data_IF_756763551455
#
_entry.id   IF_756763551455
#
_cell.length_a   1.000
_cell.length_b   1.000
_cell.length_c   1.000
_cell.angle_alpha   90.00
_cell.angle_beta   90.00
_cell.angle_gamma   90.00
#
_symmetry.space_group_name_H-M   'P 1'
#
loop_
_entity.id
_entity.type
_entity.pdbx_description
1 polymer ?
#
# COMPACT_ATOMS: atom_id res chain seq x y z
N UNK A 1 -32.18 -33.92 4.41
CA UNK A 1 -33.26 -32.54 4.41
C UNK A 1 -32.00 -31.49 3.44
N UNK A 2 -32.55 -31.43 2.52
CA UNK A 2 -32.02 -30.20 1.40
C UNK A 2 -32.25 -29.13 2.46
N UNK A 3 -31.41 -28.47 2.56
CA UNK A 3 -32.02 -26.97 3.11
C UNK A 3 -32.13 -25.97 1.42
N UNK A 4 -33.53 -25.84 2.32
CA UNK A 4 -33.72 -24.51 0.43
C UNK A 4 -32.96 -23.46 0.68
N UNK A 5 -32.44 -22.80 -0.55
CA UNK A 5 -31.35 -22.30 -0.90
C UNK A 5 -31.97 -20.78 -0.17
N UNK A 6 -30.91 -19.95 0.45
CA UNK A 6 -30.60 -18.39 0.87
C UNK A 6 -31.25 -17.75 -0.10
N UNK A 7 -32.20 -17.50 0.51
CA UNK A 7 -33.12 -15.90 -0.18
C UNK A 7 -31.95 -15.39 0.26
N UNK A 8 -31.18 -14.74 -0.70
CA UNK A 8 -30.16 -13.41 -0.71
C UNK A 8 -29.11 -13.34 -0.09
N UNK A 9 -28.23 -14.44 -0.62
CA UNK A 9 -27.08 -14.72 0.39
C UNK A 9 -25.95 -13.44 0.88
N UNK A 10 -25.55 -12.50 -0.02
CA UNK A 10 -25.07 -11.14 0.23
C UNK A 10 -25.68 -10.45 1.77
N UNK A 11 -27.14 -10.38 1.45
CA UNK A 11 -27.26 -9.75 2.76
C UNK A 11 -27.57 -10.52 3.91
N UNK A 12 -27.73 -11.89 3.68
CA UNK A 12 -27.17 -12.48 5.39
C UNK A 12 -26.10 -12.59 6.00
N UNK A 13 -24.88 -12.72 4.72
CA UNK A 13 -23.58 -12.52 5.09
C UNK A 13 -23.29 -11.08 5.88
N UNK A 14 -23.58 -10.32 4.99
CA UNK A 14 -23.98 -8.71 5.53
C UNK A 14 -24.10 -8.65 7.19
N UNK A 15 -25.40 -9.32 6.99
CA UNK A 15 -25.88 -9.10 8.57
C UNK A 15 -25.36 -10.05 9.86
N UNK A 16 -24.43 -11.01 9.13
CA UNK A 16 -23.80 -11.98 10.22
C UNK A 16 -22.72 -11.05 10.49
N UNK A 17 -22.03 -10.57 9.41
CA UNK A 17 -20.70 -9.81 10.17
C UNK A 17 -20.89 -8.62 10.89
N UNK A 18 -21.81 -7.89 10.49
CA UNK A 18 -22.19 -6.74 11.34
C UNK A 18 -22.69 -7.42 12.87
N UNK A 19 -23.52 -8.51 13.11
CA UNK A 19 -23.56 -8.93 14.00
C UNK A 19 -22.90 -9.50 15.10
N UNK A 20 -21.56 -10.52 14.48
CA UNK A 20 -20.63 -10.67 15.03
C UNK A 20 -19.65 -9.32 15.15
N UNK A 21 -19.34 -8.32 14.64
CA UNK A 21 -18.86 -7.38 14.85
C UNK A 21 -19.01 -6.03 16.03
N UNK A 22 -20.63 -6.77 15.76
CA UNK A 22 -21.06 -5.54 17.30
C UNK A 22 -20.06 -6.35 18.81
N UNK A 23 -20.71 -7.38 18.20
CA UNK A 23 -21.05 -8.60 19.49
C UNK A 23 -19.48 -8.40 20.08
N UNK A 24 -18.56 -7.89 19.68
CA UNK A 24 -16.67 -8.02 19.44
C UNK A 24 -16.55 -6.91 19.82
N UNK A 25 -17.39 -5.49 19.82
CA UNK A 25 -17.10 -4.45 20.03
C UNK A 25 -16.28 -3.85 18.77
N UNK A 26 -15.89 -4.60 17.62
CA UNK A 26 -15.61 -4.14 16.48
C UNK A 26 -15.86 -2.97 15.51
N UNK A 27 -15.06 -2.91 14.50
CA UNK A 27 -15.63 -2.00 13.60
C UNK A 27 -16.01 -2.66 12.93
N UNK A 28 -17.51 -2.10 12.37
CA UNK A 28 -18.38 -3.34 11.48
C UNK A 28 -18.03 -3.04 10.16
N UNK A 29 -17.24 -1.80 9.91
CA UNK A 29 -16.94 -1.28 8.21
C UNK A 29 -15.53 -1.83 7.90
N UNK A 30 -14.73 -2.52 9.41
CA UNK A 30 -13.23 -2.65 9.10
C UNK A 30 -13.72 -4.37 8.77
N UNK A 31 -14.48 -4.95 9.78
CA UNK A 31 -14.97 -6.25 9.33
C UNK A 31 -15.60 -6.96 8.14
N UNK A 32 -15.92 -5.87 7.69
CA UNK A 32 -16.81 -5.90 6.15
C UNK A 32 -15.60 -5.93 5.03
N UNK A 33 -15.07 -4.92 5.43
CA UNK A 33 -13.77 -4.80 4.47
C UNK A 33 -12.66 -6.45 4.38
N UNK A 34 -11.75 -6.69 6.09
CA UNK A 34 -11.32 -7.47 5.84
C UNK A 34 -11.82 -9.33 5.43
N UNK A 35 -13.14 -9.42 5.55
CA UNK A 35 -13.80 -10.53 5.10
C UNK A 35 -13.92 -10.69 3.82
N UNK A 36 -14.26 -9.12 2.84
CA UNK A 36 -13.94 -9.05 1.59
C UNK A 36 -12.40 -9.57 1.01
N UNK A 37 -11.81 -8.47 2.06
CA UNK A 37 -9.81 -9.44 1.64
C UNK A 37 -10.02 -10.63 1.67
N UNK A 38 -10.04 -11.30 2.59
CA UNK A 38 -9.59 -12.74 3.48
C UNK A 38 -10.69 -13.77 1.80
N UNK A 39 -11.70 -12.92 1.57
CA UNK A 39 -12.48 -13.84 0.44
C UNK A 39 -11.57 -13.65 -1.29
N UNK A 40 -11.37 -12.75 -0.96
CA UNK A 40 -10.57 -12.53 -2.40
C UNK A 40 -9.09 -13.45 -2.31
N UNK A 41 -8.15 -13.28 -1.23
CA UNK A 41 -7.16 -14.02 -1.21
C UNK A 41 -7.72 -15.70 -1.36
N UNK A 42 -8.41 -16.09 -0.61
CA UNK A 42 -9.33 -17.51 -1.11
C UNK A 42 -9.39 -17.82 -2.24
N UNK A 43 -9.74 -16.77 -2.72
CA UNK A 43 -10.24 -16.86 -4.50
C UNK A 43 -8.94 -17.27 -5.21
N UNK A 44 -8.03 -16.01 -4.64
CA UNK A 44 -6.67 -16.17 -5.53
C UNK A 44 -5.95 -17.21 -5.62
N UNK A 45 -5.69 -18.05 -4.23
CA UNK A 45 -5.28 -19.16 -3.88
C UNK A 45 -5.74 -20.21 -4.25
N UNK A 46 -6.76 -20.76 -4.50
CA UNK A 46 -7.10 -21.60 -5.48
C UNK A 46 -7.26 -21.07 -7.09
N UNK A 47 -6.84 -20.27 -7.55
CA UNK A 47 -7.21 -20.06 -8.62
C UNK A 47 -5.61 -20.51 -9.55
N UNK A 48 -5.64 -20.17 -10.82
CA UNK A 48 -4.47 -20.50 -11.30
C UNK A 48 -3.32 -19.44 -11.25
N UNK A 49 -3.85 -18.44 -10.94
CA UNK A 49 -2.99 -17.43 -11.24
C UNK A 49 -2.33 -17.34 -9.30
N UNK A 50 -2.24 -18.28 -8.50
CA UNK A 50 -1.60 -18.29 -7.22
C UNK A 50 -0.27 -17.76 -6.81
N UNK A 51 0.31 -18.12 -8.01
CA UNK A 51 2.04 -18.25 -7.76
C UNK A 51 2.31 -17.16 -8.52
N UNK A 52 1.43 -15.82 -9.52
CA UNK A 52 1.94 -14.76 -9.35
C UNK A 52 2.05 -13.91 -8.56
N UNK A 53 1.68 -13.49 -7.43
CA UNK A 53 0.92 -12.82 -6.28
C UNK A 53 1.61 -13.31 -5.20
N UNK A 54 2.25 -12.54 -4.58
CA UNK A 54 2.85 -13.01 -2.90
C UNK A 54 2.17 -11.82 -2.09
N UNK A 55 1.98 -11.94 -0.89
CA UNK A 55 1.34 -11.28 -0.48
C UNK A 55 2.35 -10.68 0.56
N UNK A 56 1.94 -9.03 0.88
CA UNK A 56 2.55 -8.32 1.39
C UNK A 56 2.23 -7.03 1.87
N UNK A 57 2.48 -6.04 2.72
CA UNK A 57 2.24 -4.98 3.41
C UNK A 57 1.46 -5.18 4.71
N UNK A 58 0.54 -4.51 5.42
CA UNK A 58 -0.08 -4.49 6.21
C UNK A 58 -0.80 -6.02 7.01
N UNK A 59 -1.21 -7.07 5.84
CA UNK A 59 -2.26 -7.70 6.16
C UNK A 59 -1.20 -8.92 6.97
N UNK A 60 -0.32 -9.15 6.69
CA UNK A 60 0.84 -10.69 7.18
C UNK A 60 0.79 -10.36 8.75
N UNK A 61 0.90 -8.82 9.13
CA UNK A 61 1.07 -8.69 10.27
C UNK A 61 -0.08 -8.87 11.68
N UNK A 62 -1.62 -9.07 10.83
CA UNK A 62 -2.24 -9.72 11.79
C UNK A 62 -2.59 -10.94 11.98
N UNK A 63 -1.46 -11.80 11.92
CA UNK A 63 -0.95 -13.26 11.51
C UNK A 63 0.40 -13.09 13.13
N UNK A 64 0.93 -12.22 13.18
CA UNK A 64 1.85 -12.30 14.04
C UNK A 64 1.80 -12.30 15.61
N UNK A 65 0.65 -11.65 16.07
CA UNK A 65 -0.09 -11.30 17.48
C UNK A 65 -0.93 -12.21 17.75
N UNK A 66 -1.45 -11.81 19.36
CA UNK A 66 -2.77 -12.41 19.94
C UNK A 66 -3.75 -11.16 19.63
N UNK A 67 -3.07 -9.75 19.30
CA UNK A 67 -4.08 -8.72 18.89
C UNK A 67 -3.23 -7.98 17.58
N UNK A 68 -4.61 -8.43 16.84
CA UNK A 68 -3.91 -8.02 15.41
C UNK A 68 -3.57 -6.46 15.14
N UNK A 69 -2.31 -6.23 14.78
CA UNK A 69 -1.65 -4.96 14.52
C UNK A 69 -2.93 -4.36 13.69
N UNK A 70 -2.91 -2.67 13.66
CA UNK A 70 -3.51 -2.35 12.88
C UNK A 70 -4.46 -2.72 12.08
N UNK A 71 -5.08 -2.68 11.91
CA UNK A 71 -6.13 -3.52 10.64
C UNK A 71 -6.32 -2.56 9.72
N UNK A 72 -6.14 -3.25 8.20
CA UNK A 72 -5.45 -2.23 6.91
C UNK A 72 -6.79 -2.43 6.12
N UNK A 73 -6.99 -1.30 5.60
CA UNK A 73 -8.39 -1.38 4.86
C UNK A 73 -7.58 -1.73 3.14
N UNK A 74 -6.27 -2.17 3.20
CA UNK A 74 -5.60 -2.50 1.96
C UNK A 74 -4.89 -3.66 1.44
N UNK A 75 -5.34 -3.98 0.38
CA UNK A 75 -4.84 -5.60 -0.28
C UNK A 75 -3.20 -5.11 -0.92
N UNK A 76 -2.32 -5.31 -0.51
CA UNK A 76 -0.73 -5.41 -0.93
C UNK A 76 -0.77 -6.85 -1.83
N UNK A 77 -0.58 -6.98 -2.77
CA UNK A 77 0.55 -7.65 -3.53
C UNK A 77 1.78 -7.48 -4.39
N UNK A 78 2.80 -8.34 -4.13
CA UNK A 78 3.64 -8.22 -5.25
C UNK A 78 3.41 -9.11 -6.25
N UNK A 79 3.39 -8.52 -7.63
CA UNK A 79 2.58 -9.15 -9.08
C UNK A 79 4.11 -10.03 -9.83
N UNK A 80 4.70 -11.00 -10.06
CA UNK A 80 5.47 -11.44 -11.03
C UNK A 80 4.74 -11.60 -12.34
N UNK A 81 5.87 -11.11 -13.14
CA UNK A 81 5.55 -11.21 -14.69
C UNK A 81 5.83 -10.14 -15.12
N UNK A 82 5.74 -9.65 -16.64
CA UNK A 82 6.23 -8.89 -17.41
C UNK A 82 5.17 -7.52 -16.74
N UNK A 83 6.10 -6.58 -16.45
CA UNK A 83 5.05 -4.93 -16.06
C UNK A 83 4.66 -4.32 -17.28
N UNK A 84 4.96 -4.42 -18.05
CA UNK A 84 4.23 -3.56 -19.36
C UNK A 84 2.51 -3.80 -19.43
N UNK A 85 2.66 -4.25 -18.60
CA UNK A 85 1.21 -5.08 -19.04
C UNK A 85 0.49 -3.94 -18.00
N UNK A 86 0.85 -3.27 -17.08
CA UNK A 86 0.62 -2.23 -16.21
C UNK A 86 0.42 -0.78 -17.08
N UNK A 87 1.10 -0.50 -18.29
CA UNK A 87 1.25 0.11 -19.42
C UNK A 87 1.63 1.51 -18.57
N UNK A 88 2.56 1.62 -17.19
CA UNK A 88 2.93 3.14 -16.98
C UNK A 88 4.23 2.94 -17.01
N UNK A 89 4.43 3.81 -17.78
CA UNK A 89 5.77 4.28 -17.91
C UNK A 89 6.47 4.77 -16.82
N UNK A 90 7.74 4.44 -16.47
CA UNK A 90 8.55 5.24 -15.25
C UNK A 90 8.91 6.38 -15.96
N UNK A 91 8.55 7.11 -15.25
CA UNK A 91 8.85 8.80 -15.11
C UNK A 91 10.57 9.43 -15.53
N UNK A 92 10.38 9.65 -16.70
CA UNK A 92 11.70 10.24 -17.87
C UNK A 92 11.66 12.07 -16.53
N UNK A 93 11.03 12.09 -16.23
CA UNK A 93 11.09 14.06 -15.32
C UNK A 93 10.73 13.89 -14.22
N UNK A 94 10.83 14.43 -12.87
CA UNK A 94 10.64 14.74 -11.77
C UNK A 94 8.88 14.75 -11.70
N UNK A 95 8.28 13.24 -11.09
CA UNK A 95 7.23 13.52 -11.16
C UNK A 95 6.71 14.50 -10.26
N UNK A 96 5.10 15.13 -10.68
CA UNK A 96 4.89 16.22 -9.82
C UNK A 96 4.98 16.24 -8.03
N UNK A 97 4.43 15.04 -7.50
CA UNK A 97 4.62 14.65 -6.32
C UNK A 97 6.09 14.53 -5.45
N UNK A 98 6.80 14.86 -6.45
CA UNK A 98 8.77 15.10 -6.29
C UNK A 98 9.12 16.63 -6.72
N UNK A 99 8.13 17.33 -7.30
CA UNK A 99 8.29 18.66 -7.63
C UNK A 99 8.48 19.70 -6.37
N UNK A 100 9.39 20.74 -6.50
CA UNK A 100 9.48 21.96 -5.98
C UNK A 100 8.13 23.03 -5.86
N UNK A 101 7.18 22.79 -6.82
CA UNK A 101 6.09 22.96 -6.72
C UNK A 101 4.88 22.30 -5.83
N UNK A 102 4.92 21.23 -5.61
CA UNK A 102 4.13 20.11 -4.78
C UNK A 102 4.76 20.29 -3.42
N UNK A 103 5.43 20.74 -3.24
CA UNK A 103 6.60 20.74 -1.97
C UNK A 103 6.10 21.92 -1.04
N UNK A 104 6.25 23.08 -2.06
CA UNK A 104 5.81 24.87 -1.78
C UNK A 104 4.42 24.96 -1.68
N UNK A 105 3.35 23.70 -1.88
CA UNK A 105 2.07 24.04 -1.41
C UNK A 105 1.60 24.14 -0.50
N UNK A 106 1.06 25.16 0.14
CA UNK A 106 0.56 25.50 1.61
C UNK A 106 -0.07 24.07 2.05
N UNK A 107 -1.29 23.60 1.58
CA UNK A 107 -2.24 22.83 1.93
C UNK A 107 -1.12 21.27 1.83
N UNK A 108 0.14 21.27 1.10
CA UNK A 108 0.86 20.15 1.27
C UNK A 108 1.62 20.07 2.57
N UNK A 109 1.81 21.34 2.69
CA UNK A 109 2.78 21.66 4.44
C UNK A 109 1.88 21.31 5.40
N UNK A 110 0.76 21.82 5.21
CA UNK A 110 -0.10 21.84 6.39
C UNK A 110 -0.47 20.51 6.60
N UNK A 111 -0.56 19.48 5.86
CA UNK A 111 -1.17 17.89 5.64
C UNK A 111 0.09 16.87 6.55
N UNK A 112 1.66 17.61 5.90
CA UNK A 112 2.65 17.16 6.37
C UNK A 112 2.79 17.08 7.95
N UNK A 113 2.82 18.57 8.18
CA UNK A 113 2.82 18.80 9.47
C UNK A 113 1.97 18.33 10.49
N UNK A 114 0.24 17.89 10.24
CA UNK A 114 -0.65 16.98 10.93
C UNK A 114 -0.39 15.63 10.85
N UNK A 115 0.54 15.13 9.69
CA UNK A 115 1.26 13.89 9.76
C UNK A 115 1.63 13.56 10.63
N UNK A 116 2.99 14.23 10.98
CA UNK A 116 4.19 14.01 11.50
C UNK A 116 4.19 13.23 13.00
N UNK A 117 3.35 13.92 13.64
CA UNK A 117 2.67 13.55 14.94
C UNK A 117 2.12 12.48 15.03
N UNK A 118 1.32 11.56 14.16
CA UNK A 118 0.59 10.27 14.00
C UNK A 118 1.18 9.22 13.55
N UNK A 119 2.65 9.46 13.42
CA UNK A 119 3.52 8.27 12.69
C UNK A 119 4.79 8.18 13.87
N UNK A 120 5.44 6.99 13.81
CA UNK A 120 6.73 6.87 14.20
C UNK A 120 7.64 7.73 13.52
N UNK A 121 7.46 8.23 12.52
CA UNK A 121 8.08 9.09 11.40
C UNK A 121 8.69 10.58 12.26
N UNK A 122 8.41 10.50 13.72
CA UNK A 122 8.49 11.88 14.29
C UNK A 122 10.07 11.86 14.66
N UNK A 123 10.69 11.66 13.58
CA UNK A 123 12.35 11.71 13.50
C UNK A 123 12.81 12.81 12.65
N UNK A 124 11.35 12.95 11.67
CA UNK A 124 12.08 13.80 10.41
C UNK A 124 11.07 15.10 11.26
N UNK A 125 11.93 16.12 11.48
CA UNK A 125 11.34 17.34 11.62
C UNK A 125 11.59 18.10 11.17
N UNK A 126 12.14 17.97 9.67
CA UNK A 126 12.24 19.14 8.49
C UNK A 126 10.87 19.33 7.63
N UNK A 127 10.56 20.38 6.99
CA UNK A 127 9.47 21.04 6.54
C UNK A 127 9.68 20.21 4.85
N UNK A 128 8.50 19.65 4.36
CA UNK A 128 8.43 18.60 3.16
C UNK A 128 9.12 19.55 2.16
N UNK A 129 9.07 20.97 1.77
CA UNK A 129 9.95 21.53 0.80
C UNK A 129 11.69 21.08 0.96
N UNK A 130 11.96 20.63 2.48
CA UNK A 130 13.46 20.38 2.51
C UNK A 130 13.82 18.99 2.06
N UNK A 131 12.46 17.90 2.63
CA UNK A 131 12.85 16.66 2.08
C UNK A 131 12.71 16.30 1.06
N UNK A 132 11.70 16.79 0.34
CA UNK A 132 10.70 16.15 -1.16
C UNK A 132 12.85 16.52 -2.09
N UNK A 133 12.68 17.73 -2.19
CA UNK A 133 14.54 17.20 -2.71
C UNK A 133 15.19 16.28 -2.83
N UNK A 134 15.13 15.65 -1.52
CA UNK A 134 15.95 14.41 -1.26
C UNK A 134 15.75 13.44 -1.49
N UNK A 135 14.25 12.96 -1.60
CA UNK A 135 13.73 11.96 -2.11
C UNK A 135 13.82 12.11 -3.63
N UNK A 136 13.99 13.48 -4.14
CA UNK A 136 13.76 13.36 -5.73
C UNK A 136 15.13 12.93 -6.40
N UNK A 137 16.17 13.25 -5.57
CA UNK A 137 17.48 13.09 -5.77
C UNK A 137 18.33 11.68 -5.74
N UNK A 138 17.04 10.94 -4.72
CA UNK A 138 17.37 9.72 -4.45
C UNK A 138 16.76 8.51 -5.18
N UNK A 139 15.64 8.99 -5.70
CA UNK A 139 14.81 8.26 -6.59
C UNK A 139 14.57 8.25 -8.32
N UNK A 140 15.17 9.39 -8.55
CA UNK A 140 15.02 9.85 -10.32
C UNK A 140 15.98 8.81 -10.76
N UNK A 141 17.36 8.79 -10.42
CA UNK A 141 18.63 7.58 -10.95
C UNK A 141 17.51 5.72 -11.08
N UNK A 142 16.80 5.61 -10.15
CA UNK A 142 15.59 4.40 -9.81
C UNK A 142 14.95 4.70 -11.38
N UNK A 143 13.86 5.83 -11.49
CA UNK A 143 13.64 5.70 -12.44
C UNK A 143 13.80 6.04 -13.79
N UNK A 144 14.51 6.56 -14.24
CA UNK A 144 15.37 6.61 -15.41
C UNK A 144 16.48 4.99 -16.18
N UNK A 145 16.97 4.44 -14.70
CA UNK A 145 17.46 3.38 -15.31
C UNK A 145 16.01 2.14 -15.15
N UNK A 146 14.97 2.24 -14.63
CA UNK A 146 13.43 1.49 -15.05
C UNK A 146 13.18 2.05 -16.31
N UNK A 147 13.29 3.45 -17.14
CA UNK A 147 12.61 4.05 -18.15
C UNK A 147 14.17 3.29 -19.44
N UNK A 148 14.72 2.92 -18.85
CA UNK A 148 15.84 2.76 -19.75
C UNK A 148 17.17 1.85 -19.48
N UNK A 149 17.05 0.52 -19.98
CA UNK A 149 18.03 -0.59 -19.30
C UNK A 149 19.35 0.03 -19.87
N UNK A 150 19.64 0.41 -20.24
CA UNK A 150 20.82 1.45 -20.68
C UNK A 150 21.75 2.12 -19.67
N UNK A 151 20.72 2.78 -18.75
CA UNK A 151 21.04 3.73 -18.29
C UNK A 151 21.45 2.56 -16.54
N UNK A 152 22.85 2.81 -16.57
CA UNK A 152 23.23 2.44 -14.98
C UNK A 152 23.05 3.21 -13.89
N UNK A 153 22.10 2.56 -12.68
CA UNK A 153 21.53 2.70 -11.63
C UNK A 153 22.82 3.24 -10.69
N UNK A 154 24.03 2.87 -10.78
CA UNK A 154 25.06 3.26 -9.86
C UNK A 154 25.11 2.33 -8.64
N UNK A 155 25.98 2.19 -7.61
CA UNK A 155 26.12 1.93 -6.09
C UNK A 155 25.53 2.95 -5.31
N UNK A 156 24.75 2.40 -4.17
CA UNK A 156 23.98 3.42 -3.41
C UNK A 156 24.49 3.16 -1.91
N UNK A 157 25.45 3.55 -1.11
CA UNK A 157 25.72 2.84 -0.35
C UNK A 157 25.15 3.86 0.94
N UNK A 158 24.68 3.03 2.30
CA UNK A 158 23.96 3.98 3.35
C UNK A 158 24.29 4.96 3.48
N UNK A 159 23.22 5.59 3.16
CA UNK A 159 23.47 6.88 3.86
C UNK A 159 23.49 8.12 2.20
N UNK A 160 23.85 7.60 1.57
CA UNK A 160 24.16 8.20 -0.11
C UNK A 160 25.46 8.97 -0.13
N UNK A 161 25.38 9.69 -1.46
CA UNK A 161 24.25 9.77 -2.47
C UNK A 161 24.89 8.75 -3.30
N UNK A 162 23.89 8.68 -4.45
CA UNK A 162 24.42 7.17 -5.87
C UNK A 162 26.03 7.73 -6.48
N UNK A 163 26.62 6.73 -6.55
CA UNK A 163 27.92 6.70 -6.81
C UNK A 163 28.35 5.70 -8.09
N UNK A 164 29.30 5.47 -8.45
CA UNK A 164 29.86 4.76 -9.87
C UNK A 164 29.98 3.16 -8.76
#
# INVERSE_FOLDING_TARGET
>A
MTREPLKNLPASVRDRLTQRARAAGENVQLILTRYAIERLLYRLSVSQHRERFILKGAIPFSLWGPTPYRATGDLDLLGAGNPERRGTTPPIEIPFGLSETFAADPVQQTQWQAFLPRTEVAMAREPLNQIIPSIASFLMPVFLAAADEQTSLGKWPVGGPWGD
#
